data_IF_342050032602
#
_entry.id   IF_342050032602
#
_cell.length_a   1.000
_cell.length_b   1.000
_cell.length_c   1.000
_cell.angle_alpha   90.00
_cell.angle_beta   90.00
_cell.angle_gamma   90.00
#
_symmetry.space_group_name_H-M   'P 1'
#
loop_
_entity.id
_entity.type
_entity.pdbx_description
1 polymer ?
#
# COMPACT_ATOMS: atom_id res chain seq x y z
N UNK A 1 54.89 110.93 -38.78
CA UNK A 1 56.65 110.65 -38.44
C UNK A 1 56.07 108.72 -38.75
N UNK A 2 56.67 108.27 -39.87
CA UNK A 2 57.17 107.10 -39.80
C UNK A 2 55.79 106.40 -39.91
N UNK A 3 55.60 105.85 -41.07
CA UNK A 3 54.82 104.83 -41.16
C UNK A 3 55.66 102.95 -41.48
N UNK A 4 55.25 101.67 -41.66
CA UNK A 4 55.90 100.75 -42.14
C UNK A 4 56.01 99.76 -41.00
N UNK A 5 55.06 98.64 -41.22
CA UNK A 5 55.41 97.52 -41.40
C UNK A 5 55.93 96.39 -40.81
N UNK A 6 55.64 95.44 -40.33
CA UNK A 6 54.80 94.15 -40.71
C UNK A 6 54.42 93.38 -39.98
N UNK A 7 53.22 92.75 -40.82
CA UNK A 7 53.05 91.29 -39.91
C UNK A 7 54.29 90.25 -40.68
N UNK A 8 54.86 89.73 -39.70
CA UNK A 8 55.55 88.52 -40.19
C UNK A 8 56.69 87.86 -39.07
N UNK A 9 56.32 88.69 -37.93
CA UNK A 9 57.55 87.53 -37.07
C UNK A 9 56.52 86.03 -37.13
N UNK A 10 57.43 84.70 -37.94
CA UNK A 10 56.50 84.05 -38.24
C UNK A 10 55.80 82.81 -36.88
N UNK A 11 54.35 82.59 -37.43
CA UNK A 11 53.52 81.86 -36.11
C UNK A 11 54.30 80.93 -36.32
N UNK A 12 55.08 80.47 -37.60
CA UNK A 12 55.82 79.17 -37.48
C UNK A 12 57.27 78.93 -36.77
N UNK A 13 57.31 80.26 -36.06
CA UNK A 13 58.97 80.34 -34.93
C UNK A 13 58.50 80.63 -33.62
N UNK A 14 57.17 80.20 -33.25
CA UNK A 14 57.00 80.13 -31.90
C UNK A 14 56.53 79.10 -31.31
N UNK A 15 57.09 78.34 -30.10
CA UNK A 15 57.13 77.58 -29.52
C UNK A 15 55.63 77.03 -29.38
N UNK A 16 55.09 78.21 -29.28
CA UNK A 16 53.28 77.69 -29.06
C UNK A 16 52.36 76.98 -29.90
N UNK A 17 53.13 77.46 -31.41
CA UNK A 17 52.97 77.11 -32.57
C UNK A 17 53.08 75.24 -32.72
N UNK A 18 54.22 75.31 -32.44
CA UNK A 18 54.49 74.17 -32.22
C UNK A 18 53.93 72.91 -31.76
N UNK A 19 53.66 73.51 -30.16
CA UNK A 19 53.43 72.29 -29.52
C UNK A 19 51.84 72.54 -29.76
N UNK A 20 51.03 73.00 -30.29
CA UNK A 20 49.50 73.52 -30.58
C UNK A 20 49.08 72.42 -31.88
N UNK A 21 50.76 72.47 -33.05
CA UNK A 21 50.64 71.35 -34.12
C UNK A 21 50.85 70.11 -32.88
N UNK A 22 52.02 69.72 -32.45
CA UNK A 22 52.08 68.68 -31.88
C UNK A 22 50.90 67.91 -31.42
N UNK A 23 49.91 68.68 -30.25
CA UNK A 23 48.80 68.76 -29.56
C UNK A 23 48.16 67.88 -30.42
N UNK A 24 47.66 68.82 -31.73
CA UNK A 24 46.52 68.42 -32.84
C UNK A 24 47.00 67.13 -33.54
N UNK A 25 48.21 66.77 -34.00
CA UNK A 25 49.00 65.41 -34.13
C UNK A 25 48.59 64.48 -33.18
N UNK A 26 48.91 64.69 -31.95
CA UNK A 26 48.82 64.04 -31.06
C UNK A 26 47.58 63.04 -31.31
N UNK A 27 46.51 64.34 -30.72
CA UNK A 27 45.17 64.17 -30.67
C UNK A 27 44.64 63.27 -32.37
N UNK A 28 45.05 63.61 -33.36
CA UNK A 28 44.84 63.11 -34.60
C UNK A 28 44.79 61.69 -34.56
N UNK A 29 46.02 61.74 -34.07
CA UNK A 29 46.45 59.89 -33.89
C UNK A 29 45.83 58.88 -33.08
N UNK A 30 45.31 59.32 -31.85
CA UNK A 30 44.72 59.01 -30.84
C UNK A 30 42.76 58.48 -31.05
N UNK A 31 42.63 59.71 -32.07
CA UNK A 31 41.54 59.30 -32.44
C UNK A 31 41.61 58.16 -33.89
N UNK A 32 42.98 58.51 -34.58
CA UNK A 32 43.14 57.41 -35.83
C UNK A 32 42.92 56.10 -35.38
N UNK A 33 43.98 56.36 -34.35
CA UNK A 33 44.35 54.78 -33.83
C UNK A 33 42.81 53.66 -32.84
N UNK A 34 41.85 55.27 -32.66
CA UNK A 34 40.64 54.83 -31.85
C UNK A 34 40.68 54.29 -30.11
N UNK A 35 42.19 54.47 -29.96
CA UNK A 35 41.93 54.28 -28.37
C UNK A 35 41.27 54.28 -27.57
N UNK A 36 39.58 55.79 -27.85
CA UNK A 36 38.57 55.93 -27.10
C UNK A 36 37.82 54.51 -27.66
N UNK A 37 37.32 53.78 -28.26
CA UNK A 37 36.61 53.37 -29.03
C UNK A 37 36.96 51.74 -27.84
N UNK A 38 38.16 51.38 -27.87
CA UNK A 38 38.63 50.57 -26.80
C UNK A 38 38.47 50.18 -25.81
N UNK A 39 38.37 51.67 -25.02
CA UNK A 39 37.57 51.78 -23.78
C UNK A 39 36.49 51.78 -23.97
N UNK A 40 35.90 52.44 -24.23
CA UNK A 40 34.35 52.01 -24.19
C UNK A 40 33.63 50.89 -24.68
N UNK A 41 34.43 50.05 -25.32
CA UNK A 41 33.90 48.64 -25.89
C UNK A 41 34.29 47.62 -24.40
N UNK A 42 35.51 48.05 -23.79
CA UNK A 42 35.83 47.16 -22.59
C UNK A 42 34.80 47.89 -21.30
N UNK A 43 34.29 48.16 -21.30
CA UNK A 43 33.15 48.81 -20.19
C UNK A 43 32.26 48.14 -20.88
N UNK A 44 31.78 48.61 -21.89
CA UNK A 44 30.80 47.90 -22.42
C UNK A 44 30.79 46.14 -22.68
N UNK A 45 31.57 45.72 -22.56
CA UNK A 45 31.74 44.10 -22.36
C UNK A 45 31.86 43.96 -21.00
N UNK A 46 31.98 44.66 -19.80
CA UNK A 46 31.96 44.54 -18.62
C UNK A 46 30.18 44.81 -18.50
N UNK A 47 29.73 45.79 -18.48
CA UNK A 47 28.03 45.37 -18.46
C UNK A 47 27.31 44.52 -18.93
N UNK A 48 27.65 44.14 -19.85
CA UNK A 48 27.12 43.06 -20.43
C UNK A 48 27.25 41.71 -19.77
N UNK A 49 28.85 41.85 -19.34
CA UNK A 49 28.99 40.58 -18.45
C UNK A 49 27.96 40.77 -17.16
N UNK A 50 28.24 42.18 -16.84
CA UNK A 50 27.22 41.98 -15.02
C UNK A 50 26.15 41.75 -15.25
N UNK A 51 25.32 42.42 -16.59
CA UNK A 51 24.07 42.10 -16.99
C UNK A 51 23.75 40.60 -16.97
N UNK A 52 24.67 40.17 -17.74
CA UNK A 52 24.39 37.97 -17.87
C UNK A 52 23.91 37.63 -16.62
N UNK A 53 25.55 38.04 -15.55
CA UNK A 53 25.63 37.54 -14.01
C UNK A 53 24.33 37.59 -13.77
N UNK A 54 23.52 39.25 -13.96
CA UNK A 54 22.50 39.20 -12.65
C UNK A 54 21.60 38.56 -12.84
N UNK A 55 21.07 38.43 -15.17
CA UNK A 55 20.41 37.69 -15.34
C UNK A 55 20.22 36.18 -14.66
N UNK A 56 21.23 35.80 -14.90
CA UNK A 56 21.41 34.21 -14.44
C UNK A 56 21.09 33.98 -12.92
N UNK A 57 21.76 35.01 -12.19
CA UNK A 57 21.55 34.59 -10.88
C UNK A 57 20.18 35.46 -10.41
N UNK A 58 19.25 36.09 -11.03
CA UNK A 58 18.07 36.01 -11.03
C UNK A 58 17.12 35.08 -11.62
N UNK A 59 17.15 34.15 -12.61
CA UNK A 59 16.56 33.10 -12.76
C UNK A 59 17.30 31.68 -11.76
N UNK A 60 17.95 31.58 -11.52
CA UNK A 60 18.47 30.63 -10.20
C UNK A 60 18.02 30.64 -8.98
N UNK A 61 17.40 32.34 -8.94
CA UNK A 61 16.76 32.29 -7.60
C UNK A 61 14.99 32.02 -7.93
N UNK A 62 15.13 32.04 -9.00
CA UNK A 62 13.28 31.85 -9.37
C UNK A 62 13.18 30.46 -9.61
N UNK A 63 14.25 29.88 -10.00
CA UNK A 63 14.11 28.21 -10.28
C UNK A 63 14.14 27.61 -8.63
N UNK A 64 15.35 28.26 -7.99
CA UNK A 64 15.01 27.66 -6.61
C UNK A 64 14.00 27.95 -5.76
N UNK A 65 12.93 28.90 -6.18
CA UNK A 65 12.38 29.63 -5.41
C UNK A 65 10.96 28.37 -6.08
N UNK A 66 11.15 28.16 -7.30
CA UNK A 66 9.83 27.40 -7.88
C UNK A 66 10.36 25.54 -7.30
N UNK A 67 11.37 25.55 -7.38
CA UNK A 67 11.69 24.15 -6.37
C UNK A 67 11.56 23.73 -5.09
N UNK A 68 11.60 25.07 -4.22
CA UNK A 68 11.32 25.05 -3.05
C UNK A 68 9.84 24.72 -2.74
N UNK A 69 8.79 25.87 -3.44
CA UNK A 69 7.29 25.59 -3.46
C UNK A 69 6.87 24.14 -3.78
N UNK A 70 7.25 23.62 -4.81
CA UNK A 70 6.93 22.03 -5.14
C UNK A 70 7.43 21.26 -4.16
N UNK A 71 9.10 21.21 -4.05
CA UNK A 71 9.06 20.02 -2.72
C UNK A 71 8.18 20.41 -1.41
N UNK A 72 7.62 21.94 -0.82
CA UNK A 72 6.87 21.73 0.52
C UNK A 72 5.02 21.25 -0.19
N UNK A 73 5.09 21.49 -1.54
CA UNK A 73 3.22 20.94 -1.77
C UNK A 73 3.67 19.42 -1.71
N UNK A 74 4.95 18.90 -2.50
CA UNK A 74 5.30 17.64 -2.25
C UNK A 74 5.48 16.66 -0.89
N UNK A 75 5.80 17.49 0.07
CA UNK A 75 5.66 17.41 1.16
C UNK A 75 4.44 17.02 1.88
N UNK A 76 3.78 18.24 1.83
CA UNK A 76 2.11 17.91 2.17
C UNK A 76 1.58 17.18 1.55
N UNK A 77 1.81 17.29 0.43
CA UNK A 77 0.69 15.79 0.33
C UNK A 77 0.84 14.43 0.10
N UNK A 78 2.70 14.03 0.61
CA UNK A 78 2.98 12.82 1.13
C UNK A 78 2.50 12.82 2.53
N UNK A 79 2.27 14.08 3.29
CA UNK A 79 1.64 13.50 4.50
C UNK A 79 0.13 13.40 4.72
N UNK A 80 -0.62 14.33 3.83
CA UNK A 80 -1.95 13.74 3.68
C UNK A 80 -2.17 12.59 3.30
N UNK A 81 -1.26 11.83 2.44
CA UNK A 81 -1.55 10.36 1.69
C UNK A 81 -1.25 9.83 2.94
N UNK A 82 -0.31 9.88 3.49
CA UNK A 82 0.36 8.87 4.49
C UNK A 82 -1.11 8.94 5.86
N UNK A 83 -1.60 9.99 6.06
CA UNK A 83 -2.56 9.51 6.97
C UNK A 83 -3.89 9.18 6.61
N UNK A 84 -4.22 9.57 5.12
CA UNK A 84 -5.25 9.09 4.24
C UNK A 84 -4.74 7.49 3.88
N UNK A 85 -3.58 6.28 3.86
CA UNK A 85 -3.48 5.19 3.93
C UNK A 85 -3.26 4.64 5.36
N UNK A 86 -3.46 5.22 6.63
CA UNK A 86 -3.28 4.77 7.98
C UNK A 86 -4.75 4.92 8.27
N UNK A 87 -5.59 5.84 7.83
CA UNK A 87 -7.33 6.10 7.83
C UNK A 87 -7.93 4.89 7.19
N UNK A 88 -7.41 4.11 5.95
CA UNK A 88 -7.79 3.75 5.09
C UNK A 88 -7.85 2.12 5.72
N UNK A 89 -6.45 1.75 6.33
CA UNK A 89 -5.83 0.64 6.98
C UNK A 89 -6.59 0.23 7.96
N UNK A 90 -7.08 1.25 9.10
CA UNK A 90 -7.77 1.32 10.02
C UNK A 90 -9.33 0.46 9.87
N UNK A 91 -10.12 1.34 9.33
CA UNK A 91 -11.20 0.99 8.24
C UNK A 91 -11.07 -0.46 7.80
N UNK A 92 -10.54 -0.72 6.89
CA UNK A 92 -9.90 -2.22 6.50
C UNK A 92 -9.78 -3.31 7.30
N UNK A 93 -8.88 -2.76 8.62
CA UNK A 93 -8.80 -3.91 9.51
C UNK A 93 -9.85 -3.99 10.70
N UNK A 94 -10.72 -2.96 10.73
CA UNK A 94 -11.79 -3.22 11.11
C UNK A 94 -13.57 -3.77 10.65
N UNK A 95 -13.37 -3.50 9.24
CA UNK A 95 -14.49 -4.55 8.82
C UNK A 95 -13.44 -6.11 8.34
N UNK A 96 -12.17 -6.03 8.17
CA UNK A 96 -11.56 -7.35 8.30
C UNK A 96 -11.91 -8.60 9.41
N UNK A 97 -11.76 -7.50 10.93
CA UNK A 97 -12.21 -7.62 12.19
C UNK A 97 -13.86 -8.55 12.69
N UNK A 98 -14.86 -7.66 11.79
CA UNK A 98 -15.89 -7.86 11.95
C UNK A 98 -16.31 -9.05 11.22
N UNK A 99 -16.06 -9.49 10.07
CA UNK A 99 -16.11 -10.69 8.89
C UNK A 99 -15.42 -11.67 9.53
N UNK A 100 -14.13 -11.46 10.16
CA UNK A 100 -13.49 -12.89 10.97
C UNK A 100 -14.20 -12.90 12.15
N UNK A 101 -14.96 -12.05 12.82
CA UNK A 101 -15.68 -12.51 14.35
C UNK A 101 -17.32 -13.03 13.95
N UNK A 102 -17.98 -12.92 12.97
CA UNK A 102 -19.16 -12.98 12.09
C UNK A 102 -19.09 -14.88 11.92
N UNK A 103 -17.38 -14.75 10.44
CA UNK A 103 -17.14 -16.17 10.52
C UNK A 103 -16.49 -17.32 11.31
N UNK A 104 -16.49 -16.78 12.61
CA UNK A 104 -15.75 -17.59 13.67
C UNK A 104 -16.91 -18.02 14.46
N UNK A 105 -18.21 -17.17 14.45
CA UNK A 105 -19.45 -17.17 15.30
C UNK A 105 -20.26 -18.13 14.88
N UNK A 106 -20.03 -18.22 13.21
CA UNK A 106 -20.89 -19.49 12.38
C UNK A 106 -19.91 -20.85 12.07
N UNK A 107 -18.70 -20.65 12.35
CA UNK A 107 -18.15 -21.95 12.55
C UNK A 107 -18.75 -22.83 13.91
N UNK A 108 -18.61 -21.69 15.26
CA UNK A 108 -18.79 -22.64 16.39
C UNK A 108 -19.72 -22.76 16.65
N UNK A 109 -21.44 -22.16 16.01
CA UNK A 109 -22.00 -23.13 15.52
C UNK A 109 -22.81 -23.93 15.16
N UNK A 110 -21.96 -24.10 13.62
CA UNK A 110 -21.70 -25.44 12.98
C UNK A 110 -21.26 -26.79 13.56
N UNK A 111 -19.88 -26.19 14.56
CA UNK A 111 -19.16 -27.09 15.26
C UNK A 111 -19.84 -27.98 16.20
N UNK A 112 -20.81 -26.64 17.24
CA UNK A 112 -22.17 -26.94 18.30
C UNK A 112 -23.08 -28.00 17.73
N UNK A 113 -23.99 -27.84 16.47
CA UNK A 113 -24.59 -28.57 16.08
C UNK A 113 -24.26 -29.87 15.17
N UNK A 114 -22.72 -30.14 15.12
CA UNK A 114 -22.27 -31.18 14.65
C UNK A 114 -22.08 -31.83 15.54
N UNK A 115 -21.85 -31.14 16.99
CA UNK A 115 -21.41 -32.28 18.59
C UNK A 115 -22.95 -32.36 18.51
N UNK A 116 -23.56 -31.83 18.88
CA UNK A 116 -24.91 -32.23 18.98
C UNK A 116 -25.51 -33.50 18.57
N UNK A 117 -25.30 -33.13 16.90
CA UNK A 117 -25.87 -34.16 16.22
C UNK A 117 -25.39 -35.36 16.34
N UNK A 118 -23.94 -35.41 16.82
CA UNK A 118 -23.00 -36.89 17.29
C UNK A 118 -23.46 -37.39 18.42
N UNK A 119 -23.97 -36.33 19.49
CA UNK A 119 -24.28 -37.19 21.17
C UNK A 119 -25.59 -37.44 20.54
N UNK A 120 -26.47 -37.06 20.08
CA UNK A 120 -27.68 -37.41 19.85
C UNK A 120 -27.77 -39.08 19.15
N UNK A 121 -27.02 -39.76 17.94
CA UNK A 121 -26.43 -40.91 17.13
C UNK A 121 -26.12 -41.68 18.46
N UNK A 122 -25.23 -40.86 18.96
CA UNK A 122 -24.75 -41.97 20.35
C UNK A 122 -25.53 -42.41 21.39
N UNK A 123 -26.38 -41.52 21.56
CA UNK A 123 -27.86 -41.76 22.53
C UNK A 123 -28.41 -42.57 22.13
N UNK A 124 -28.38 -42.83 20.92
CA UNK A 124 -29.52 -43.96 20.03
C UNK A 124 -29.32 -44.84 20.01
N UNK A 125 -27.85 -44.89 19.81
CA UNK A 125 -26.96 -46.11 19.30
C UNK A 125 -26.99 -46.95 21.25
N UNK A 126 -26.32 -46.02 21.72
CA UNK A 126 -26.33 -46.42 23.43
C UNK A 126 -27.94 -47.08 23.65
N UNK A 127 -28.62 -46.39 23.71
CA UNK A 127 -30.52 -47.14 24.03
C UNK A 127 -30.72 -48.12 22.99
N UNK A 128 -29.97 -48.60 21.71
CA UNK A 128 -30.26 -49.78 20.94
C UNK A 128 -29.41 -50.79 21.72
N UNK A 129 -28.22 -50.48 21.79
CA UNK A 129 -27.48 -51.48 22.25
C UNK A 129 -27.62 -52.44 23.76
N UNK A 130 -28.34 -51.48 24.94
CA UNK A 130 -28.95 -51.90 25.89
C UNK A 130 -30.23 -52.78 25.31
N UNK A 131 -31.45 -51.92 24.93
CA UNK A 131 -32.73 -52.67 24.59
C UNK A 131 -32.15 -54.35 23.99
N UNK A 132 -30.49 -54.74 23.23
CA UNK A 132 -30.53 -55.69 22.56
C UNK A 132 -29.88 -56.70 23.78
N UNK A 133 -29.25 -55.93 24.82
CA UNK A 133 -28.13 -56.75 25.43
C UNK A 133 -29.16 -57.32 26.53
N UNK A 134 -30.13 -56.51 26.93
CA UNK A 134 -31.62 -56.76 28.43
C UNK A 134 -32.47 -58.21 27.00
N UNK A 135 -32.72 -57.96 25.84
CA UNK A 135 -33.52 -58.74 25.30
C UNK A 135 -32.71 -60.40 25.63
N UNK A 136 -31.47 -60.08 24.91
CA UNK A 136 -30.34 -61.36 24.76
C UNK A 136 -30.44 -62.31 26.50
N UNK A 137 -30.29 -61.25 27.25
CA UNK A 137 -30.00 -61.52 29.12
C UNK A 137 -31.70 -62.31 29.29
N UNK A 138 -32.73 -61.46 28.30
CA UNK A 138 -34.08 -62.42 28.55
C UNK A 138 -34.31 -63.84 28.09
N UNK A 139 -33.80 -63.93 27.12
CA UNK A 139 -33.97 -65.06 26.07
C UNK A 139 -33.34 -66.06 26.55
N UNK A 140 -32.08 -66.01 27.16
CA UNK A 140 -31.10 -66.94 27.94
C UNK A 140 -31.38 -67.61 29.25
N UNK A 141 -32.29 -66.42 29.92
CA UNK A 141 -33.43 -66.53 31.50
C UNK A 141 -34.05 -67.48 30.91
N UNK A 142 -35.10 -66.92 30.05
CA UNK A 142 -36.54 -68.37 29.31
C UNK A 142 -35.84 -69.14 29.34
N UNK A 143 -34.38 -69.67 28.18
CA UNK A 143 -33.92 -71.16 27.71
C UNK A 143 -33.78 -71.33 29.31
N UNK A 144 -32.82 -71.09 30.24
CA UNK A 144 -32.41 -71.50 31.60
C UNK A 144 -33.91 -72.01 32.14
N UNK A 145 -34.65 -71.72 32.21
CA UNK A 145 -36.32 -71.93 32.75
C UNK A 145 -36.81 -72.92 31.75
N UNK A 146 -36.88 -72.69 30.81
CA UNK A 146 -37.69 -73.60 30.14
C UNK A 146 -36.70 -75.48 30.26
N UNK A 147 -35.37 -75.21 29.78
CA UNK A 147 -34.37 -76.29 30.14
C UNK A 147 -35.25 -76.84 31.53
N UNK A 148 -35.04 -76.27 32.63
CA UNK A 148 -35.31 -76.73 34.23
C UNK A 148 -36.55 -77.54 34.59
N UNK A 149 -37.62 -76.76 33.74
CA UNK A 149 -39.52 -77.27 33.37
C UNK A 149 -38.92 -78.63 32.81
N UNK A 150 -38.51 -78.67 31.46
CA UNK A 150 -38.72 -80.01 30.42
C UNK A 150 -37.76 -81.38 31.05
N UNK A 151 -36.75 -80.86 32.33
CA UNK A 151 -36.38 -81.99 32.74
C UNK A 151 -37.32 -82.78 34.44
N UNK A 152 -38.23 -82.27 34.61
CA UNK A 152 -39.88 -82.27 35.48
C UNK A 152 -40.67 -82.95 34.37
N UNK A 153 -41.79 -83.41 35.10
CA UNK A 153 -42.96 -84.61 34.09
C UNK A 153 -43.72 -83.35 33.56
N UNK A 154 -44.03 -81.94 33.70
CA UNK A 154 -44.36 -81.25 33.05
C UNK A 154 -43.68 -81.16 31.38
N UNK A 155 -42.23 -81.56 31.07
CA UNK A 155 -41.47 -81.65 29.73
C UNK A 155 -42.60 -82.57 29.02
N UNK A 156 -42.41 -84.04 29.16
CA UNK A 156 -43.60 -84.96 28.98
C UNK A 156 -44.37 -84.71 28.32
N UNK A 157 -45.56 -83.57 29.12
CA UNK A 157 -46.60 -83.34 28.91
C UNK A 157 -46.85 -82.21 27.91
N UNK A 158 -46.01 -81.48 27.77
CA UNK A 158 -45.97 -80.43 26.91
C UNK A 158 -45.53 -81.26 25.57
N UNK A 159 -44.80 -81.57 25.26
CA UNK A 159 -44.27 -82.73 23.85
C UNK A 159 -45.28 -83.26 23.32
N UNK A 160 -46.20 -84.11 24.40
CA UNK A 160 -47.28 -84.89 23.85
C UNK A 160 -48.36 -83.72 23.14
N UNK A 161 -48.75 -82.24 23.90
CA UNK A 161 -49.33 -81.92 23.58
C UNK A 161 -49.22 -81.20 21.87
N UNK A 162 -47.92 -80.85 22.11
CA UNK A 162 -47.28 -80.40 20.87
C UNK A 162 -47.23 -81.27 19.53
N UNK A 163 -46.78 -82.78 19.73
CA UNK A 163 -47.13 -83.93 18.80
C UNK A 163 -48.68 -83.96 18.17
N UNK A 164 -49.67 -83.95 18.93
CA UNK A 164 -50.82 -83.48 19.13
C UNK A 164 -51.72 -82.31 18.04
N UNK A 165 -50.91 -81.47 18.39
CA UNK A 165 -51.28 -79.70 17.39
C UNK A 165 -50.65 -80.25 16.41
N UNK A 166 -49.57 -80.83 15.98
CA UNK A 166 -48.85 -80.96 14.74
C UNK A 166 -50.05 -82.25 13.96
N UNK A 167 -50.00 -83.44 14.92
CA UNK A 167 -51.23 -84.13 14.43
C UNK A 167 -52.50 -83.49 13.83
N UNK A 168 -52.95 -82.63 14.40
CA UNK A 168 -54.22 -82.02 14.21
C UNK A 168 -53.75 -81.00 13.28
N UNK A 169 -53.56 -80.29 12.55
CA UNK A 169 -52.51 -79.57 11.77
C UNK A 169 -52.01 -80.18 9.91
N UNK A 170 -51.90 -81.24 10.57
CA UNK A 170 -51.57 -82.83 9.53
C UNK A 170 -52.95 -83.35 9.04
N UNK A 171 -53.56 -83.42 9.78
CA UNK A 171 -55.32 -83.92 9.83
C UNK A 171 -55.98 -82.94 8.82
N UNK A 172 -56.13 -81.77 9.42
CA UNK A 172 -56.74 -80.63 8.65
C UNK A 172 -56.40 -79.69 7.20
N UNK A 173 -55.33 -80.54 6.77
CA UNK A 173 -54.74 -79.98 5.58
C UNK A 173 -54.87 -81.21 4.45
#
# INVERSE_FOLDING_TARGET
MAAETGHGESILASAEFWVAVAFFCFVALVLWLRAHHKVREALDQRSERIANQLAEARRLRDEAQAALADAQDAHRQSHDRAEEIIAQAESDAQAMMQEADEALRALVQRREAAAELRISQAREKAVKDVRVAAAEVSIRTAELMLAERLKGGEGEAAMARALEEVKTRLSEG
#
